data_IF_568067147574
#
_entry.id   IF_568067147574
#
_cell.length_a   1.000
_cell.length_b   1.000
_cell.length_c   1.000
_cell.angle_alpha   90.00
_cell.angle_beta   90.00
_cell.angle_gamma   90.00
#
_symmetry.space_group_name_H-M   'P 1'
#
loop_
_entity.id
_entity.type
_entity.pdbx_description
1 polymer ?
#
# COMPACT_ATOMS: atom_id res chain seq x y z
N UNK A 1 -10.15 -6.37 -20.87
CA UNK A 1 -10.40 -6.06 -19.66
C UNK A 1 -9.35 -4.95 -18.50
N UNK A 2 -9.27 -3.85 -18.42
CA UNK A 2 -7.83 -3.26 -17.25
C UNK A 2 -8.01 -4.18 -16.10
N UNK A 3 -7.26 -4.20 -15.36
CA UNK A 3 -6.92 -4.95 -14.59
C UNK A 3 -5.82 -3.71 -13.63
N UNK A 4 -5.36 -3.55 -12.53
CA UNK A 4 -4.34 -2.72 -11.50
C UNK A 4 -3.30 -3.06 -12.02
N UNK A 5 -3.17 -3.96 -12.40
CA UNK A 5 -1.51 -4.89 -13.37
C UNK A 5 -1.07 -4.21 -13.87
N UNK A 6 -2.07 -4.03 -14.92
CA UNK A 6 -1.67 -3.23 -16.44
C UNK A 6 -1.20 -1.88 -16.39
N UNK A 7 -1.36 -0.95 -15.42
CA UNK A 7 -1.30 0.33 -14.82
C UNK A 7 0.53 0.52 -14.09
N UNK A 8 1.03 1.58 -14.35
CA UNK A 8 2.43 2.03 -13.93
C UNK A 8 2.00 2.46 -12.35
N UNK A 9 2.41 1.45 -11.35
CA UNK A 9 2.14 1.76 -9.88
C UNK A 9 2.07 2.88 -9.02
N UNK A 10 3.11 4.08 -9.85
CA UNK A 10 3.05 5.47 -9.09
C UNK A 10 1.45 6.42 -9.36
N UNK A 11 1.28 5.94 -10.48
CA UNK A 11 -0.34 7.08 -11.34
C UNK A 11 -1.34 6.23 -10.01
N UNK A 12 -1.30 4.67 -10.49
CA UNK A 12 -2.51 4.26 -9.22
C UNK A 12 -2.13 4.16 -8.18
N UNK A 13 -1.43 4.44 -7.21
CA UNK A 13 -1.64 4.79 -5.94
C UNK A 13 -1.99 5.70 -5.75
N UNK A 14 -1.70 6.79 -6.65
CA UNK A 14 -2.24 8.43 -6.49
C UNK A 14 -3.36 8.23 -6.75
N UNK A 15 -4.31 7.75 -7.82
CA UNK A 15 -5.51 7.57 -8.31
C UNK A 15 -6.18 6.84 -6.60
N UNK A 16 -5.62 5.99 -6.10
CA UNK A 16 -6.28 4.98 -5.25
C UNK A 16 -6.37 5.97 -4.41
N UNK A 17 -4.84 6.26 -4.00
CA UNK A 17 -4.96 7.47 -2.69
C UNK A 17 -5.74 8.80 -2.62
N UNK A 18 -6.42 9.11 -3.59
CA UNK A 18 -7.63 10.13 -3.60
C UNK A 18 -9.15 9.73 -3.20
N UNK A 19 -9.01 8.33 -3.54
CA UNK A 19 -10.30 7.31 -3.98
C UNK A 19 -10.65 7.18 -1.67
N UNK A 20 -9.30 6.83 -1.38
CA UNK A 20 -9.39 6.12 0.36
C UNK A 20 -9.24 8.22 1.11
N UNK A 21 -8.89 8.86 0.39
CA UNK A 21 -8.66 10.22 1.45
C UNK A 21 -10.40 10.50 1.44
N UNK A 22 -11.55 10.46 0.68
CA UNK A 22 -12.95 10.22 0.74
C UNK A 22 -13.39 9.23 1.81
N UNK A 23 -12.95 8.26 2.37
CA UNK A 23 -13.38 7.17 3.00
C UNK A 23 -12.63 7.96 5.03
N UNK A 24 -14.24 8.21 5.75
CA UNK A 24 -13.80 7.67 7.05
C UNK A 24 -13.39 7.10 7.49
N UNK A 25 -12.88 6.05 7.34
CA UNK A 25 -12.34 5.21 7.90
C UNK A 25 -11.01 5.00 7.69
N UNK A 26 -10.20 5.22 6.78
CA UNK A 26 -8.98 5.78 6.64
C UNK A 26 -8.60 7.39 6.60
N UNK A 27 -7.80 7.60 7.98
CA UNK A 27 -7.42 8.76 8.80
C UNK A 27 -6.18 8.61 9.22
N UNK A 28 -5.45 9.91 9.20
CA UNK A 28 -3.81 10.18 10.16
C UNK A 28 -3.96 9.54 11.49
N UNK A 29 -3.47 9.27 12.01
CA UNK A 29 -3.80 9.59 13.55
C UNK A 29 -2.81 11.03 13.70
N UNK A 30 -2.84 11.49 15.28
CA UNK A 30 -2.54 12.28 15.65
C UNK A 30 -0.70 12.04 15.77
N UNK A 31 -0.64 10.72 16.40
CA UNK A 31 1.29 10.58 16.25
C UNK A 31 1.41 10.13 15.20
N UNK A 32 1.25 9.64 13.82
CA UNK A 32 1.79 10.13 12.68
C UNK A 32 2.59 11.42 11.98
N UNK A 33 1.86 12.43 12.66
CA UNK A 33 2.54 13.47 12.38
C UNK A 33 3.59 13.85 12.97
N UNK A 34 3.75 12.94 13.93
CA UNK A 34 5.67 13.62 14.47
C UNK A 34 6.46 12.18 14.39
N UNK A 35 6.23 11.24 13.53
CA UNK A 35 7.15 9.93 13.31
C UNK A 35 7.41 9.48 12.05
N UNK A 36 9.22 8.97 12.04
CA UNK A 36 9.30 8.52 10.83
C UNK A 36 9.33 7.57 10.60
N UNK A 37 8.63 7.13 9.18
CA UNK A 37 8.48 5.62 8.50
C UNK A 37 9.58 4.31 8.58
N UNK A 38 10.33 4.79 9.47
CA UNK A 38 11.53 3.59 9.79
C UNK A 38 12.64 3.67 10.35
N UNK A 39 13.32 3.46 11.04
CA UNK A 39 14.83 3.14 11.29
C UNK A 39 15.77 3.43 10.15
N UNK A 40 15.24 3.15 8.70
CA UNK A 40 16.09 3.74 7.54
C UNK A 40 16.22 5.16 6.97
N UNK A 41 14.94 5.67 7.63
CA UNK A 41 14.94 7.29 7.37
C UNK A 41 15.02 8.17 8.38
N UNK A 42 15.92 9.15 7.79
CA UNK A 42 16.05 10.22 8.67
C UNK A 42 15.58 11.23 8.88
N UNK A 43 14.34 11.28 8.32
CA UNK A 43 13.46 12.27 8.65
C UNK A 43 12.07 12.21 8.66
N UNK A 44 11.24 12.73 9.17
CA UNK A 44 9.49 12.25 8.75
C UNK A 44 8.64 12.50 7.14
N UNK A 45 8.12 12.14 7.07
CA UNK A 45 7.27 12.82 5.68
C UNK A 45 7.14 14.04 5.47
N UNK A 46 7.61 14.63 4.09
CA UNK A 46 7.10 15.81 4.29
C UNK A 46 5.87 16.03 3.40
N UNK A 47 5.48 15.20 2.32
CA UNK A 47 3.80 14.87 2.00
C UNK A 47 2.69 15.26 3.17
N UNK A 48 1.73 15.90 2.94
CA UNK A 48 0.77 15.85 4.06
C UNK A 48 -0.19 15.02 4.17
N UNK A 49 -0.58 14.22 2.38
CA UNK A 49 -0.98 13.27 2.38
C UNK A 49 -0.45 11.65 1.98
N UNK A 50 0.43 11.72 2.59
CA UNK A 50 1.49 10.32 2.96
C UNK A 50 1.12 9.63 3.81
N UNK A 51 0.05 9.57 4.72
CA UNK A 51 -0.88 8.64 5.10
C UNK A 51 -1.53 7.64 3.94
N UNK A 52 -2.57 8.25 3.45
CA UNK A 52 -3.17 8.27 2.00
C UNK A 52 -2.51 7.30 0.98
N UNK A 53 -1.66 8.12 1.11
CA UNK A 53 -0.38 7.22 0.02
C UNK A 53 -0.01 5.81 0.21
N UNK A 54 0.29 5.86 1.58
CA UNK A 54 0.61 5.03 2.11
C UNK A 54 -0.16 3.39 2.14
N UNK A 55 -1.41 4.06 2.26
CA UNK A 55 -2.89 3.38 2.75
C UNK A 55 -2.57 2.46 1.37
N UNK A 56 -2.75 3.41 0.13
CA UNK A 56 -2.69 2.74 -0.72
C UNK A 56 -1.90 1.80 -1.61
N UNK A 57 -0.66 2.10 -1.21
CA UNK A 57 0.31 1.36 -1.68
C UNK A 57 0.70 0.06 -0.58
N UNK A 58 -0.11 0.46 0.12
CA UNK A 58 -0.39 -1.18 0.99
C UNK A 58 -1.44 -2.13 0.13
N UNK A 59 -2.40 -1.17 -0.11
CA UNK A 59 -3.60 -2.52 -0.50
C UNK A 59 -3.44 -2.90 -1.99
N UNK A 60 -2.62 -2.13 -2.40
CA UNK A 60 -1.80 -2.51 -4.05
C UNK A 60 -1.29 -3.81 -3.95
N UNK A 61 -0.11 -3.60 -3.01
CA UNK A 61 0.35 -4.70 -2.28
C UNK A 61 0.20 -5.90 -1.83
N UNK A 62 -0.87 -5.73 -1.05
CA UNK A 62 -1.57 -6.85 -0.53
C UNK A 62 -2.17 -7.56 -1.68
N UNK A 63 -2.64 -6.61 -3.06
CA UNK A 63 -3.39 -7.38 -4.66
C UNK A 63 -2.31 -8.24 -4.93
N UNK A 64 -0.83 -7.74 -4.77
CA UNK A 64 -0.16 -8.56 -5.90
C UNK A 64 0.81 -9.57 -5.28
N UNK A 65 0.85 -9.89 -4.39
CA UNK A 65 1.26 -10.84 -3.05
C UNK A 65 0.90 -11.59 -1.71
N UNK A 66 -0.96 -11.46 -1.89
CA UNK A 66 -1.72 -12.36 -1.07
C UNK A 66 -1.50 -13.39 -1.12
N UNK A 67 -1.74 -14.11 0.07
CA UNK A 67 -2.14 -13.39 1.33
C UNK A 67 -0.36 -13.18 1.85
N UNK A 68 -0.75 -12.21 2.32
CA UNK A 68 0.44 -11.01 3.15
C UNK A 68 0.31 -10.82 4.39
N UNK A 69 2.16 -11.41 5.38
CA UNK A 69 1.63 -10.09 6.45
C UNK A 69 2.59 -8.85 6.88
N UNK A 70 2.38 -8.67 8.13
CA UNK A 70 2.99 -7.35 8.57
C UNK A 70 4.46 -7.17 8.20
N UNK A 71 5.13 -8.18 8.74
CA UNK A 71 6.43 -8.88 8.99
C UNK A 71 6.99 -8.52 7.23
N UNK A 72 6.11 -8.96 6.55
CA UNK A 72 6.56 -9.00 4.75
C UNK A 72 6.33 -7.62 4.18
N UNK A 73 5.54 -7.25 4.64
CA UNK A 73 4.78 -5.54 4.39
C UNK A 73 6.22 -4.40 4.65
N UNK A 74 6.54 -5.01 5.91
CA UNK A 74 7.60 -4.34 6.62
C UNK A 74 9.09 -4.06 5.92
N UNK A 75 9.13 -5.31 5.44
CA UNK A 75 10.26 -5.62 4.63
C UNK A 75 10.30 -4.67 3.03
N UNK A 76 8.99 -5.08 2.32
CA UNK A 76 8.62 -3.99 1.28
C UNK A 76 9.14 -2.48 1.46
N UNK A 77 8.57 -2.08 2.27
CA UNK A 77 8.83 -0.85 2.65
C UNK A 77 9.51 -0.15 3.80
N UNK A 78 10.99 -1.28 3.66
CA UNK A 78 12.23 -0.82 4.18
C UNK A 78 13.13 -0.29 3.53
N UNK A 79 14.13 0.22 3.55
CA UNK A 79 15.36 0.65 2.84
C UNK A 79 16.65 0.55 3.43
N UNK A 80 17.53 0.73 2.73
CA UNK A 80 19.08 0.91 3.38
C UNK A 80 19.09 2.16 4.88
N UNK A 81 19.72 1.26 5.54
CA UNK A 81 20.08 2.43 6.35
C UNK A 81 21.77 2.79 6.47
N UNK A 82 21.29 3.92 6.48
CA UNK A 82 22.99 5.07 6.42
C UNK A 82 23.74 4.21 8.29
N UNK A 83 24.78 3.79 8.69
CA UNK A 83 25.48 3.40 9.46
C UNK A 83 26.94 4.35 9.41
N UNK A 84 26.93 5.64 8.67
CA UNK A 84 28.20 6.26 8.79
C UNK A 84 28.93 5.28 8.13
N UNK A 85 30.60 5.16 8.36
CA UNK A 85 31.99 4.48 7.72
C UNK A 85 31.48 2.80 7.73
N UNK A 86 30.51 2.31 8.65
CA UNK A 86 30.16 1.11 7.83
C UNK A 86 29.27 0.78 7.01
N UNK A 87 29.12 -0.10 6.34
CA UNK A 87 28.64 -1.08 5.51
C UNK A 87 27.29 -0.54 5.72
N UNK A 88 26.16 -0.24 5.31
CA UNK A 88 24.69 -0.03 4.66
C UNK A 88 24.24 -1.41 4.96
N UNK A 89 23.11 -1.20 5.61
CA UNK A 89 22.33 -2.54 6.02
C UNK A 89 21.03 -2.26 5.25
N UNK A 90 19.72 -3.25 5.27
CA UNK A 90 18.38 -3.13 4.65
C UNK A 90 17.87 -3.25 6.34
N UNK A 91 16.82 -2.49 6.58
CA UNK A 91 16.29 -2.41 7.22
C UNK A 91 14.63 -2.33 7.07
N UNK A 92 13.74 -3.19 7.82
CA UNK A 92 12.48 -3.07 7.59
C UNK A 92 11.76 -1.40 7.78
N UNK A 93 10.59 -1.52 7.62
CA UNK A 93 9.90 -0.28 7.96
C UNK A 93 9.11 -0.46 9.23
N UNK A 94 8.78 1.03 9.41
CA UNK A 94 7.40 0.68 10.82
C UNK A 94 6.16 -0.70 10.81
N UNK A 95 6.53 -1.27 11.41
CA UNK A 95 5.24 -2.66 11.49
C UNK A 95 4.20 -1.78 12.37
N UNK A 96 4.17 -1.04 13.12
CA UNK A 96 3.16 -0.10 13.60
C UNK A 96 2.30 0.89 12.56
N UNK A 97 3.19 1.18 11.37
CA UNK A 97 2.36 2.31 10.68
C UNK A 97 1.88 1.36 9.95
N UNK A 98 2.18 0.44 9.21
CA UNK A 98 1.29 -0.90 8.62
C UNK A 98 0.61 -1.66 9.41
N UNK A 99 0.60 -2.09 10.52
CA UNK A 99 -0.63 -2.39 11.65
C UNK A 99 -2.10 -1.14 11.31
N UNK A 100 -1.29 -0.11 11.57
CA UNK A 100 -2.57 0.64 12.20
C UNK A 100 -3.46 0.82 10.21
N UNK A 101 -2.69 0.93 9.58
CA UNK A 101 -3.31 0.90 7.82
C UNK A 101 -3.87 -0.36 7.94
N UNK A 102 -3.49 -1.29 7.98
CA UNK A 102 -4.49 -2.58 7.98
C UNK A 102 -5.43 -2.75 8.35
N UNK A 103 -5.62 -2.09 10.07
CA UNK A 103 -6.79 -2.42 11.00
C UNK A 103 -7.90 -1.04 9.99
N UNK A 104 -7.41 -0.04 9.40
CA UNK A 104 -7.92 0.64 9.14
C UNK A 104 -8.93 0.22 7.28
N UNK A 105 -7.72 -0.05 6.67
CA UNK A 105 -8.13 -1.00 5.82
C UNK A 105 -9.76 -2.13 5.76
N UNK A 106 -8.89 -3.30 7.03
CA UNK A 106 -9.81 -4.23 7.73
C UNK A 106 -11.53 -3.40 7.83
N UNK A 107 -11.54 -2.34 8.40
CA UNK A 107 -12.95 -1.61 8.57
C UNK A 107 -13.37 -1.01 7.57
N UNK A 108 -12.53 -0.53 6.60
CA UNK A 108 -13.19 -0.24 5.48
C UNK A 108 -13.66 -1.31 4.33
N UNK A 109 -13.34 -2.76 4.99
CA UNK A 109 -14.36 -4.12 4.07
C UNK A 109 -12.89 -4.10 2.88
N UNK A 110 -12.02 -3.24 2.65
CA UNK A 110 -11.14 -3.59 1.26
C UNK A 110 -10.24 -4.87 1.73
N UNK A 111 -10.16 -5.12 2.52
CA UNK A 111 -8.97 -6.04 3.01
C UNK A 111 -9.85 -7.20 4.04
N UNK A 112 -8.98 -8.38 4.19
CA UNK A 112 -9.08 -9.50 5.45
C UNK A 112 -8.63 -10.43 5.47
N UNK A 113 -8.64 -10.95 6.95
CA UNK A 113 -7.77 -11.50 7.57
C UNK A 113 -7.62 -13.42 6.64
N UNK A 114 -7.07 -13.84 6.14
CA UNK A 114 -7.05 -14.86 5.33
C UNK A 114 -6.79 -16.11 6.14
N UNK A 115 -7.36 -17.02 6.83
CA UNK A 115 -6.99 -18.74 7.59
C UNK A 115 -7.14 -19.64 7.15
N UNK A 116 -6.80 -20.66 7.48
CA UNK A 116 -6.21 -21.98 6.91
C UNK A 116 -7.61 -22.73 7.36
N UNK A 117 -8.38 -23.88 6.69
CA UNK A 117 -9.26 -24.44 6.34
C UNK A 117 -9.92 -24.66 8.10
N UNK A 118 -9.55 -25.14 9.42
CA UNK A 118 -9.83 -25.55 10.63
C UNK A 118 -9.71 -23.99 11.05
N UNK A 119 -9.07 -22.56 10.63
CA UNK A 119 -9.04 -21.49 11.44
C UNK A 119 -8.02 -21.28 12.10
N UNK A 120 -6.88 -22.07 12.60
CA UNK A 120 -5.93 -21.90 13.49
C UNK A 120 -4.83 -21.35 12.84
N UNK A 121 -4.66 -21.31 12.27
CA UNK A 121 -3.25 -20.50 11.28
C UNK A 121 -4.01 -19.16 11.03
N UNK A 122 -3.10 -18.38 10.79
CA UNK A 122 -3.69 -16.88 10.10
C UNK A 122 -2.53 -16.91 9.31
N UNK A 123 -3.12 -17.36 7.83
CA UNK A 123 -2.24 -16.92 6.61
C UNK A 123 -1.35 -15.69 6.48
N UNK A 124 -2.14 -14.66 6.73
CA UNK A 124 -2.17 -13.07 6.08
C UNK A 124 -3.31 -12.28 5.58
N UNK A 125 -3.21 -11.71 5.35
CA UNK A 125 -4.01 -10.31 4.33
C UNK A 125 -4.53 -10.71 3.49
N UNK A 126 -5.73 -11.24 2.42
CA UNK A 126 -5.82 -10.22 1.10
C UNK A 126 -6.94 -9.54 0.85
N UNK A 127 -7.26 -9.55 -0.59
CA UNK A 127 -8.00 -8.32 -0.78
C UNK A 127 -9.52 -8.66 -0.82
N UNK A 128 -10.53 -8.32 -0.38
CA UNK A 128 -12.04 -8.91 -0.86
C UNK A 128 -12.16 -8.08 -1.80
N UNK A 129 -13.59 -8.90 -2.46
CA UNK A 129 -13.66 -8.29 -3.68
C UNK A 129 -14.31 -6.60 -4.00
N UNK A 130 -14.46 -6.22 -3.07
CA UNK A 130 -15.10 -5.03 -2.89
C UNK A 130 -13.39 -3.78 -3.12
N UNK A 131 -12.09 -4.17 -2.71
CA UNK A 131 -11.07 -4.08 -2.68
C UNK A 131 -10.38 -4.69 -4.29
N UNK A 132 -10.49 -5.28 -4.54
CA UNK A 132 -10.35 -5.50 -6.33
C UNK A 132 -11.02 -4.68 -6.61
N UNK A 133 -12.85 -4.78 -7.02
CA UNK A 133 -13.02 -3.47 -7.81
C UNK A 133 -12.30 -2.56 -7.86
N UNK A 134 -12.24 -1.78 -6.53
CA UNK A 134 -11.75 -0.22 -5.85
C UNK A 134 -10.04 -0.03 -6.62
N UNK A 135 -9.63 -1.08 -6.69
CA UNK A 135 -8.21 -1.34 -7.62
C UNK A 135 -8.11 -1.30 -9.04
N UNK A 136 -8.92 -1.81 -9.40
CA UNK A 136 -9.64 -2.12 -10.96
C UNK A 136 -10.43 -0.95 -11.70
N UNK A 137 -11.56 -0.26 -10.81
CA UNK A 137 -12.25 0.91 -11.49
C UNK A 137 -11.14 1.88 -11.11
N UNK A 138 -10.01 2.40 -10.30
CA UNK A 138 -8.99 3.68 -10.81
C UNK A 138 -8.03 2.82 -11.49
N UNK A 139 -7.59 1.69 -12.19
CA UNK A 139 -7.09 1.35 -13.02
C UNK A 139 -7.63 1.70 -14.27
N UNK A 140 -8.96 1.44 -14.53
CA UNK A 140 -9.74 1.56 -15.66
C UNK A 140 -9.83 3.20 -15.64
N UNK A 141 -9.89 4.11 -14.89
CA UNK A 141 -9.62 5.50 -15.05
C UNK A 141 -8.83 6.31 -15.23
N UNK A 142 -7.46 5.79 -14.83
CA UNK A 142 -5.91 5.95 -15.54
C UNK A 142 -5.44 5.71 -16.65
N UNK A 143 -5.93 5.06 -16.93
CA UNK A 143 -5.29 4.07 -18.21
C UNK A 143 -5.19 5.18 -19.71
N UNK A 144 -6.41 5.96 -19.58
CA UNK A 144 -6.00 6.95 -20.83
C UNK A 144 -5.07 7.42 -20.90
N UNK A 145 -4.69 8.01 -19.31
CA UNK A 145 -3.98 9.18 -19.24
C UNK A 145 -2.22 8.18 -19.76
N UNK A 146 -1.86 7.09 -19.38
CA UNK A 146 -1.06 6.21 -19.14
C UNK A 146 -0.55 6.01 -20.95
N UNK A 147 -1.82 5.38 -21.18
CA UNK A 147 -1.68 5.21 -22.77
C UNK A 147 -1.52 6.53 -24.01
N UNK A 148 -2.04 7.70 -22.85
CA UNK A 148 -1.02 9.20 -23.66
C UNK A 148 0.35 9.70 -23.44
N UNK A 149 0.76 9.02 -22.68
CA UNK A 149 2.14 9.17 -21.85
C UNK A 149 3.17 7.83 -22.96
N UNK A 150 2.08 6.97 -23.45
CA UNK A 150 3.10 4.98 -23.71
C UNK A 150 2.17 4.65 -24.88
N UNK A 151 2.17 5.32 -25.91
CA UNK A 151 1.17 4.94 -27.29
C UNK A 151 1.68 2.98 -27.29
N UNK A 152 2.64 2.62 -26.80
CA UNK A 152 2.75 1.13 -27.34
C UNK A 152 1.75 0.57 -26.27
N UNK A 153 1.27 0.74 -25.12
CA UNK A 153 0.44 0.08 -24.33
C UNK A 153 -0.78 -0.10 -24.61
N UNK A 154 -1.17 0.57 -25.66
CA UNK A 154 -2.92 0.51 -26.66
C UNK A 154 -2.98 -0.52 -27.34
N UNK A 155 -1.43 -1.33 -27.71
CA UNK A 155 -1.98 -2.95 -28.11
C UNK A 155 -2.11 -4.09 -27.22
N UNK A 156 -1.97 -3.78 -25.62
CA UNK A 156 -1.89 -4.54 -24.75
C UNK A 156 -3.55 -4.42 -23.74
#
# INVERSE_FOLDING_TARGET
>A
MTTFHDVPAGILIQGVSTRLSAMDSISQPEWARHVKTGIHRERPPVQEDWWEVRAAAVLRKIGTMSPVGVNHLAQEFGGSRDRGSNPNRAKSGSRHIICTILQQLEAAELVFLSTNLPGTVKLGRTLTPAGHKLLNDVAHEVRPAVEAEAPGLAKY
#
